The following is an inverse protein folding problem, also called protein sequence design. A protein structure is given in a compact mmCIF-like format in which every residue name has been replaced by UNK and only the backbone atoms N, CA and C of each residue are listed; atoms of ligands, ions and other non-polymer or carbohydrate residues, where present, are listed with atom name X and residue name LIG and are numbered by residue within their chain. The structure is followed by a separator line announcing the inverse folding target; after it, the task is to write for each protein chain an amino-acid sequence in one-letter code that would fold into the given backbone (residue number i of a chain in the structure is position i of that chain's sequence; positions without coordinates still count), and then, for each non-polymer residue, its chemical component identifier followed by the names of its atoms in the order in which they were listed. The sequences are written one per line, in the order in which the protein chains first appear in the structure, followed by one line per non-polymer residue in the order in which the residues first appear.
data_IF_016747801163
#
_entry.id   IF_016747801163
#
_cell.length_a   1.000
_cell.length_b   1.000
_cell.length_c   1.000
_cell.angle_alpha   90.00
_cell.angle_beta   90.00
_cell.angle_gamma   90.00
#
_symmetry.space_group_name_H-M   'P 1'
#
loop_
_entity.id
_entity.type
_entity.pdbx_description
1 polymer ?
#
# COMPACT_ATOMS: atom_id res chain seq x y z
N UNK A 1 3.57 -20.11 -3.98
CA UNK A 1 3.76 -18.45 -3.43
C UNK A 1 2.47 -18.63 -4.24
N UNK A 2 1.15 -17.96 -3.96
CA UNK A 2 -0.07 -17.87 -4.74
C UNK A 2 0.21 -16.50 -5.33
N UNK A 3 -0.66 -16.27 -6.47
CA UNK A 3 -0.92 -15.31 -6.96
C UNK A 3 -1.12 -14.35 -6.77
N UNK A 4 -1.73 -13.73 -5.25
CA UNK A 4 -1.42 -12.74 -4.94
C UNK A 4 -0.34 -12.01 -3.92
N UNK A 5 0.05 -13.39 -3.38
CA UNK A 5 1.92 -13.19 -3.06
C UNK A 5 2.50 -12.49 -4.18
N UNK A 6 2.53 -13.42 -4.76
CA UNK A 6 3.71 -13.38 -6.15
C UNK A 6 3.71 -11.44 -6.59
N UNK A 7 2.49 -11.33 -6.76
CA UNK A 7 2.13 -10.09 -7.20
C UNK A 7 2.86 -8.86 -6.39
N UNK A 8 2.39 -8.79 -5.03
CA UNK A 8 3.09 -8.07 -4.25
C UNK A 8 4.32 -7.87 -3.57
N UNK A 9 4.94 -8.82 -3.62
CA UNK A 9 6.59 -9.55 -3.90
C UNK A 9 6.70 -8.82 -4.73
N UNK A 10 6.42 -8.91 -6.34
CA UNK A 10 7.36 -8.63 -7.37
C UNK A 10 6.58 -6.97 -7.21
N UNK A 11 5.82 -6.48 -6.63
CA UNK A 11 5.31 -4.58 -6.86
C UNK A 11 6.93 -4.18 -5.56
N UNK A 12 6.82 -4.88 -4.78
CA UNK A 12 8.12 -4.59 -3.88
C UNK A 12 9.49 -4.73 -4.39
N UNK A 13 9.52 -5.52 -5.09
CA UNK A 13 11.16 -5.78 -5.44
C UNK A 13 11.19 -4.19 -6.99
N UNK A 14 10.44 -4.70 -7.72
CA UNK A 14 10.10 -3.26 -8.87
C UNK A 14 10.10 -1.77 -7.86
N UNK A 15 10.16 -1.55 -6.81
CA UNK A 15 10.03 -0.45 -5.92
C UNK A 15 11.37 -0.25 -5.26
N UNK A 16 11.69 -1.17 -4.80
CA UNK A 16 12.96 -1.49 -3.96
C UNK A 16 14.17 -1.55 -5.54
N UNK A 17 13.78 -1.46 -6.56
CA UNK A 17 15.15 -1.29 -7.65
C UNK A 17 14.72 0.05 -8.10
N UNK A 18 13.77 0.77 -7.98
CA UNK A 18 13.77 1.78 -7.99
C UNK A 18 14.20 2.94 -6.84
N UNK A 19 14.18 2.31 -6.12
CA UNK A 19 14.67 3.03 -4.74
C UNK A 19 16.61 3.01 -4.92
N UNK A 20 16.81 1.68 -5.16
CA UNK A 20 18.33 1.96 -5.55
C UNK A 20 18.42 2.84 -6.83
N UNK A 21 17.90 3.13 -7.68
CA UNK A 21 17.88 4.12 -8.47
C UNK A 21 17.99 5.86 -7.89
N UNK A 22 17.15 5.74 -7.46
CA UNK A 22 17.38 7.03 -6.21
C UNK A 22 18.52 7.38 -5.63
N UNK A 23 19.20 6.29 -5.01
CA UNK A 23 20.07 6.18 -4.22
C UNK A 23 21.20 6.51 -4.77
N UNK A 24 21.48 5.76 -5.83
CA UNK A 24 22.49 6.48 -7.62
C UNK A 24 22.72 7.96 -7.43
N UNK A 25 21.29 8.30 -8.11
CA UNK A 25 20.98 9.91 -8.22
C UNK A 25 21.55 10.87 -7.12
N UNK A 26 21.34 10.49 -6.04
CA UNK A 26 21.53 11.25 -4.95
C UNK A 26 23.27 11.34 -5.23
N UNK A 27 23.62 10.50 -4.90
CA UNK A 27 25.45 9.88 -4.72
C UNK A 27 25.78 10.46 -5.64
N UNK A 28 25.38 10.56 -7.41
CA UNK A 28 26.08 11.02 -8.07
C UNK A 28 25.56 12.84 -7.90
N UNK A 29 24.99 13.46 -7.24
CA UNK A 29 24.68 14.93 -7.28
C UNK A 29 23.77 15.14 -8.25
N UNK A 30 22.38 14.42 -8.45
CA UNK A 30 21.54 14.59 -9.51
C UNK A 30 20.96 15.84 -8.93
N UNK A 31 19.99 16.84 -9.98
CA UNK A 31 19.22 17.88 -9.39
C UNK A 31 18.14 17.15 -8.76
N UNK A 32 17.95 18.70 -7.73
CA UNK A 32 16.83 17.95 -7.15
C UNK A 32 15.42 17.60 -7.28
N UNK A 33 14.83 18.41 -8.02
CA UNK A 33 13.44 18.22 -9.11
C UNK A 33 13.35 16.74 -9.72
N UNK A 34 14.95 16.35 -10.20
CA UNK A 34 14.61 14.93 -10.43
C UNK A 34 14.40 13.84 -9.55
N UNK A 35 15.15 13.98 -8.33
CA UNK A 35 15.01 12.92 -7.82
C UNK A 35 13.72 13.35 -6.58
N UNK A 36 12.96 14.21 -6.72
CA UNK A 36 11.97 14.12 -6.03
C UNK A 36 11.02 14.09 -7.29
N UNK A 37 10.90 14.20 -8.22
CA UNK A 37 9.85 12.93 -9.76
C UNK A 37 9.80 11.61 -9.30
N UNK A 38 11.13 11.28 -8.87
CA UNK A 38 11.61 9.86 -8.91
C UNK A 38 10.76 9.19 -7.73
N UNK A 39 10.69 10.23 -6.29
CA UNK A 39 10.41 9.74 -4.88
C UNK A 39 9.06 9.85 -4.78
N UNK A 40 8.43 10.74 -5.81
CA UNK A 40 6.80 10.81 -5.94
C UNK A 40 6.15 9.33 -6.66
N UNK A 41 6.80 8.37 -8.11
CA UNK A 41 6.84 7.69 -8.82
C UNK A 41 6.72 6.23 -7.39
N UNK A 42 7.79 6.56 -6.83
CA UNK A 42 8.08 5.28 -5.54
C UNK A 42 7.09 5.29 -4.52
N UNK A 43 6.65 6.76 -4.31
CA UNK A 43 5.49 6.62 -3.55
C UNK A 43 4.07 6.21 -4.25
N UNK A 44 4.15 6.40 -5.12
CA UNK A 44 2.39 5.82 -5.93
C UNK A 44 2.70 4.34 -5.85
N UNK A 45 3.73 3.94 -6.34
CA UNK A 45 4.46 2.36 -5.98
C UNK A 45 3.71 1.71 -5.10
N UNK A 46 3.94 1.94 -3.78
CA UNK A 46 4.10 1.73 -2.44
C UNK A 46 2.52 2.35 -1.96
N UNK A 47 2.10 3.03 -2.78
CA UNK A 47 0.66 3.13 -2.07
C UNK A 47 -0.22 1.97 -3.08
N UNK A 48 -0.08 1.92 -4.30
CA UNK A 48 -0.71 0.77 -4.76
C UNK A 48 -0.52 -0.56 -4.46
N UNK A 49 0.16 -0.68 -4.05
CA UNK A 49 0.92 -2.09 -3.04
C UNK A 49 -0.14 -1.81 -1.96
N UNK A 50 -0.28 -1.02 -1.29
CA UNK A 50 -0.51 -1.05 0.14
C UNK A 50 -2.54 -1.34 -0.38
N UNK A 51 -3.06 -0.51 -1.58
CA UNK A 51 -4.07 -0.56 -1.90
C UNK A 51 -4.50 -2.47 -1.89
N UNK A 52 -3.50 -3.08 -2.62
CA UNK A 52 -3.91 -4.37 -2.89
C UNK A 52 -4.00 -5.58 -1.63
N UNK A 53 -2.24 -5.22 -1.00
CA UNK A 53 -2.53 -5.93 -0.07
C UNK A 53 -3.77 -5.59 1.14
N UNK A 54 -4.69 -4.01 1.35
CA UNK A 54 -5.77 -4.01 1.96
C UNK A 54 -7.00 -4.61 1.39
N UNK A 55 -7.30 -4.41 -0.07
CA UNK A 55 -8.00 -5.18 -0.54
C UNK A 55 -8.16 -6.59 -0.28
N UNK A 56 -7.12 -7.22 -0.55
CA UNK A 56 -6.79 -9.13 -0.51
C UNK A 56 -7.09 -9.11 1.09
N UNK A 57 -6.75 -8.18 2.21
CA UNK A 57 -7.43 -8.23 3.43
C UNK A 57 -8.93 -8.39 3.77
N UNK A 58 -9.60 -7.31 3.18
CA UNK A 58 -10.75 -7.40 3.29
C UNK A 58 -11.69 -8.88 2.48
N UNK A 59 -11.02 -9.34 1.13
CA UNK A 59 -11.68 -10.02 0.16
C UNK A 59 -11.20 -11.60 1.22
N UNK A 60 -10.40 -11.66 2.32
CA UNK A 60 -10.19 -13.15 2.67
C UNK A 60 -10.21 -12.92 4.44
N UNK A 61 -9.62 -12.44 5.26
CA UNK A 61 -9.81 -12.44 6.94
C UNK A 61 -10.95 -11.58 6.98
N UNK A 62 -11.70 -10.34 6.81
CA UNK A 62 -12.69 -9.29 6.94
C UNK A 62 -13.44 -10.12 6.63
N UNK A 63 -14.05 -10.96 5.40
CA UNK A 63 -15.29 -11.40 4.83
C UNK A 63 -15.05 -12.76 5.57
N UNK A 64 -14.04 -13.60 6.48
CA UNK A 64 -14.23 -14.73 6.75
C UNK A 64 -14.91 -14.33 8.21
N UNK A 65 -13.89 -13.18 9.10
CA UNK A 65 -14.52 -13.09 10.23
C UNK A 65 -16.14 -12.77 10.40
N UNK A 66 -16.75 -12.10 9.12
CA UNK A 66 -17.96 -11.86 8.99
C UNK A 66 -18.90 -12.73 9.06
N UNK A 67 -18.84 -13.67 8.23
CA UNK A 67 -19.06 -14.87 8.01
C UNK A 67 -19.75 -15.76 9.71
N UNK A 68 -18.24 -15.90 10.31
CA UNK A 68 -18.19 -16.38 11.33
C UNK A 68 -18.43 -15.36 12.54
N UNK A 69 -19.65 -14.63 12.25
CA UNK A 69 -20.08 -13.87 13.29
C UNK A 69 -19.18 -12.74 14.14
N UNK A 70 -18.16 -12.45 14.07
CA UNK A 70 -17.43 -11.80 14.59
C UNK A 70 -16.88 -10.32 13.81
N UNK A 71 -18.00 -9.57 13.12
CA UNK A 71 -18.08 -8.37 12.72
C UNK A 71 -17.21 -7.20 13.56
N UNK A 72 -17.62 -7.59 15.12
CA UNK A 72 -17.18 -6.05 15.99
C UNK A 72 -16.00 -6.56 15.85
N UNK A 73 -15.10 -7.44 15.87
CA UNK A 73 -13.46 -7.29 16.35
C UNK A 73 -13.11 -7.09 15.13
N UNK A 74 -13.48 -7.57 14.04
CA UNK A 74 -12.88 -6.95 12.43
C UNK A 74 -12.78 -5.44 12.43
N UNK A 75 -14.46 -5.27 12.67
CA UNK A 75 -14.31 -3.51 12.33
C UNK A 75 -13.47 -2.74 13.85
N UNK A 76 -12.99 -3.15 14.66
CA UNK A 76 -11.34 -2.46 15.80
C UNK A 76 -10.59 -2.92 15.16
N UNK A 77 -10.18 -4.19 14.16
CA UNK A 77 -8.46 -4.03 13.91
C UNK A 77 -8.57 -3.65 12.38
N UNK A 78 -9.92 -3.10 11.84
CA UNK A 78 -9.79 -2.64 10.39
C UNK A 78 -8.85 -0.67 10.90
N UNK A 79 -9.86 -0.17 12.02
CA UNK A 79 -9.72 0.93 12.16
C UNK A 79 -8.70 1.13 12.77
N UNK A 80 -7.69 0.17 13.41
CA UNK A 80 -6.20 -0.04 13.55
C UNK A 80 -5.36 -0.03 12.33
N UNK A 81 -5.78 -0.77 11.49
CA UNK A 81 -4.92 -1.04 10.12
C UNK A 81 -5.35 0.33 9.49
N UNK A 82 -6.20 1.22 9.46
CA UNK A 82 -6.13 2.58 8.68
C UNK A 82 -5.38 3.58 9.22
N UNK A 83 -4.99 3.78 10.19
CA UNK A 83 -4.35 4.42 11.33
C UNK A 83 -2.92 4.85 10.39
N UNK A 84 -2.28 3.68 10.09
CA UNK A 84 -0.92 3.45 8.80
C UNK A 84 -1.15 3.62 7.97
N UNK A 85 -2.18 3.47 7.13
CA UNK A 85 -2.22 4.54 5.76
C UNK A 85 -3.55 5.26 5.22
N UNK A 86 -3.38 6.19 5.68
CA UNK A 86 -4.88 7.30 5.53
C UNK A 86 -4.89 7.43 3.81
N UNK A 87 -3.97 6.70 3.38
CA UNK A 87 -3.56 6.90 1.96
C UNK A 87 -5.16 6.14 0.90
N UNK A 88 -4.64 5.19 1.65
CA UNK A 88 -5.82 3.52 1.29
C UNK A 88 -7.20 3.98 1.88
N UNK A 89 -7.14 4.62 2.75
CA UNK A 89 -8.15 5.33 3.11
C UNK A 89 -8.82 6.22 1.85
N UNK A 90 -8.28 6.95 1.59
CA UNK A 90 -8.76 8.24 0.56
C UNK A 90 -8.94 7.73 -0.76
N UNK A 91 -8.31 6.32 -0.99
CA UNK A 91 -9.00 5.48 -2.55
C UNK A 91 -10.34 5.48 -2.29
N UNK A 92 -11.24 5.64 -1.50
CA UNK A 92 -12.79 5.22 -1.34
C UNK A 92 -13.66 6.26 -1.03
N UNK A 93 -13.97 6.99 -2.04
CA UNK A 93 -14.49 7.59 -2.06
C UNK A 93 -15.84 8.23 -0.93
N UNK A 94 -16.57 6.93 -0.80
CA UNK A 94 -17.48 7.31 0.57
C UNK A 94 -16.83 8.09 1.40
N UNK A 95 -15.81 7.68 1.88
CA UNK A 95 -15.09 7.34 3.52
C UNK A 95 -14.45 9.54 3.47
N UNK A 96 -14.84 10.28 2.50
CA UNK A 96 -14.35 11.39 2.23
C UNK A 96 -15.87 12.39 2.64
N UNK A 97 -16.65 11.89 2.44
CA UNK A 97 -18.12 12.30 3.02
C UNK A 97 -18.86 11.97 4.48
N UNK A 98 -17.44 11.54 5.48
CA UNK A 98 -18.09 11.13 6.86
C UNK A 98 -16.79 11.86 7.73
#
# INVERSE_FOLDING_TARGET
MDEYHRRVVNRLKTARGHLDGIVRMVEEDAWCPDIMKQLSAVQGMLEGTSREVFRHHLETHVAEAVRAGRAEEIVDELMETLKYDKRVLRAIPEVDEI
#
